data_IF_210628026831
#
_entry.id   IF_210628026831
#
_cell.length_a   1.000
_cell.length_b   1.000
_cell.length_c   1.000
_cell.angle_alpha   90.00
_cell.angle_beta   90.00
_cell.angle_gamma   90.00
#
_symmetry.space_group_name_H-M   'P 1'
#
loop_
_entity.id
_entity.type
_entity.pdbx_description
1 polymer ?
#
# COMPACT_ATOMS: atom_id res chain seq x y z
N UNK A 1 9.65 -21.26 -3.42
CA UNK A 1 10.00 -20.02 -4.12
C UNK A 1 8.55 -18.81 -4.38
N UNK A 2 8.41 -17.98 -3.46
CA UNK A 2 7.59 -16.61 -3.53
C UNK A 2 8.06 -15.62 -4.25
N UNK A 3 7.14 -15.27 -5.72
CA UNK A 3 7.89 -13.90 -6.21
C UNK A 3 6.90 -12.65 -6.48
N UNK A 4 7.70 -11.57 -6.08
CA UNK A 4 6.73 -10.53 -5.85
C UNK A 4 7.19 -9.38 -7.44
N UNK A 5 6.36 -8.65 -7.36
CA UNK A 5 6.85 -7.63 -8.95
C UNK A 5 6.36 -6.66 -8.37
N UNK A 6 7.35 -5.58 -8.34
CA UNK A 6 7.39 -4.13 -8.17
C UNK A 6 7.19 -3.40 -9.20
N UNK A 7 6.00 -2.51 -9.42
CA UNK A 7 5.84 -1.14 -10.28
C UNK A 7 6.27 -0.13 -10.07
N UNK A 8 7.38 0.12 -10.95
CA UNK A 8 7.83 1.46 -10.77
C UNK A 8 8.05 1.78 -12.23
N UNK A 9 6.56 2.50 -12.56
CA UNK A 9 6.48 3.20 -13.68
C UNK A 9 7.57 3.77 -14.80
N UNK A 10 8.45 5.10 -14.44
CA UNK A 10 9.37 5.14 -15.43
C UNK A 10 10.81 4.82 -14.91
N UNK A 11 10.76 3.90 -13.69
CA UNK A 11 12.23 2.73 -13.52
C UNK A 11 12.31 3.36 -12.17
N UNK A 12 12.92 2.58 -11.60
CA UNK A 12 13.58 2.49 -10.46
C UNK A 12 14.70 3.42 -10.81
N UNK A 13 15.36 3.97 -11.15
CA UNK A 13 16.52 4.90 -11.12
C UNK A 13 16.47 6.13 -11.50
N UNK A 14 17.52 7.06 -12.00
CA UNK A 14 17.56 8.58 -12.16
C UNK A 14 16.99 8.62 -13.94
N UNK A 15 17.81 7.74 -14.74
CA UNK A 15 17.92 7.41 -15.75
C UNK A 15 17.21 7.05 -16.44
N UNK A 16 16.12 5.89 -16.17
CA UNK A 16 15.12 4.65 -16.50
C UNK A 16 14.85 5.77 -17.85
N UNK A 17 13.76 6.80 -17.49
CA UNK A 17 12.80 7.45 -18.03
C UNK A 17 12.85 7.57 -19.43
N UNK A 18 14.57 7.92 -19.54
CA UNK A 18 15.16 8.18 -20.88
C UNK A 18 15.15 7.70 -22.16
N UNK A 19 15.03 6.50 -21.74
CA UNK A 19 15.07 5.05 -22.47
C UNK A 19 13.88 5.07 -23.60
N UNK A 20 14.51 5.06 -24.84
CA UNK A 20 13.62 5.48 -26.06
C UNK A 20 11.89 4.71 -26.02
N UNK A 21 11.75 3.83 -25.35
CA UNK A 21 10.39 2.58 -25.04
C UNK A 21 10.48 2.88 -23.83
N UNK A 22 10.53 4.12 -22.98
CA UNK A 22 9.94 4.34 -21.90
C UNK A 22 8.48 4.90 -22.13
N UNK A 23 7.66 4.58 -21.45
CA UNK A 23 5.70 5.88 -21.09
C UNK A 23 6.42 6.84 -20.12
N UNK A 24 6.79 7.73 -20.38
CA UNK A 24 6.67 8.74 -19.74
C UNK A 24 6.20 9.32 -18.55
N UNK A 25 4.66 9.04 -18.53
CA UNK A 25 3.92 9.41 -17.83
C UNK A 25 3.54 7.32 -17.15
N UNK A 26 4.29 6.88 -17.03
CA UNK A 26 3.90 5.61 -16.58
C UNK A 26 3.85 5.03 -15.34
N UNK A 27 4.47 6.40 -14.44
CA UNK A 27 3.97 6.11 -13.04
C UNK A 27 3.21 6.87 -12.15
N UNK A 28 2.16 7.37 -13.31
CA UNK A 28 0.60 7.88 -13.35
C UNK A 28 -0.11 7.32 -14.02
N UNK A 29 0.02 6.27 -15.04
CA UNK A 29 -0.55 5.71 -16.19
C UNK A 29 -0.99 4.77 -15.70
N UNK A 30 -3.08 4.89 -15.29
CA UNK A 30 -3.15 3.46 -14.63
C UNK A 30 -3.49 2.16 -16.24
N UNK A 31 -3.49 2.41 -16.92
CA UNK A 31 -3.50 1.91 -18.45
C UNK A 31 -2.29 0.94 -18.14
N UNK A 32 -0.98 1.09 -18.21
CA UNK A 32 0.09 0.90 -17.59
C UNK A 32 0.40 0.39 -16.39
N UNK A 33 -0.12 0.47 -15.32
CA UNK A 33 -0.14 -0.40 -14.12
C UNK A 33 -1.34 -1.50 -14.27
N UNK A 34 -2.30 -1.50 -14.88
CA UNK A 34 -3.16 -2.76 -14.98
C UNK A 34 -2.36 -3.53 -15.97
N UNK A 35 -1.90 -3.27 -17.30
CA UNK A 35 -1.64 -4.15 -17.97
C UNK A 35 -0.32 -4.88 -17.61
N UNK A 36 1.03 -4.44 -16.73
CA UNK A 36 1.83 -4.74 -15.95
C UNK A 36 1.46 -6.23 -14.95
N UNK A 37 -0.22 -5.58 -14.42
CA UNK A 37 -0.87 -6.13 -12.86
C UNK A 37 -1.29 -7.77 -13.58
N UNK A 38 -1.66 -7.42 -14.57
CA UNK A 38 -2.25 -8.59 -15.80
C UNK A 38 -0.89 -9.84 -16.72
N UNK A 39 0.42 -9.02 -16.80
CA UNK A 39 1.17 -9.65 -17.17
C UNK A 39 1.75 -10.49 -15.59
N UNK A 40 1.94 -9.86 -15.11
CA UNK A 40 2.50 -10.45 -13.40
C UNK A 40 1.42 -11.47 -12.96
N UNK A 41 0.60 -11.69 -13.22
CA UNK A 41 -0.73 -12.49 -13.13
C UNK A 41 -0.43 -13.49 -13.40
N UNK A 42 -0.45 -13.27 -15.42
CA UNK A 42 -0.14 -14.25 -16.66
C UNK A 42 1.08 -15.25 -16.17
N UNK A 43 1.97 -14.11 -15.49
CA UNK A 43 3.46 -14.91 -15.10
C UNK A 43 3.30 -15.50 -13.90
N UNK A 44 2.23 -15.49 -13.38
CA UNK A 44 2.28 -16.60 -12.12
C UNK A 44 3.21 -16.05 -10.77
N UNK A 45 3.54 -14.68 -10.72
CA UNK A 45 3.73 -13.89 -9.46
C UNK A 45 3.16 -14.28 -8.38
N UNK A 46 3.51 -14.22 -7.49
CA UNK A 46 2.45 -14.82 -6.09
C UNK A 46 1.72 -12.93 -5.56
N UNK A 47 2.37 -11.82 -5.84
CA UNK A 47 2.30 -10.57 -5.41
C UNK A 47 2.70 -9.53 -6.63
N UNK A 48 1.65 -8.28 -6.13
CA UNK A 48 2.01 -6.99 -6.97
C UNK A 48 2.45 -6.55 -5.42
N UNK A 49 3.56 -5.54 -5.58
CA UNK A 49 4.11 -4.58 -4.59
C UNK A 49 4.35 -2.90 -4.88
N UNK A 50 3.61 -2.07 -4.55
CA UNK A 50 3.60 -1.06 -4.73
C UNK A 50 4.21 -0.38 -3.43
N UNK A 51 5.46 0.15 -3.78
CA UNK A 51 6.44 1.03 -2.96
C UNK A 51 5.94 2.14 -2.63
N UNK A 52 6.03 2.94 -1.41
CA UNK A 52 5.55 4.30 -0.90
C UNK A 52 6.79 5.56 -0.45
N UNK A 53 6.61 6.37 0.01
CA UNK A 53 7.54 7.39 0.79
C UNK A 53 6.95 8.10 1.03
N UNK A 54 6.60 9.07 1.86
CA UNK A 54 5.77 10.54 2.45
C UNK A 54 7.02 11.67 2.29
N UNK A 55 7.81 11.42 1.75
CA UNK A 55 8.49 13.06 1.57
C UNK A 55 9.19 13.03 -0.23
N UNK A 56 9.39 13.63 -0.58
CA UNK A 56 10.43 14.12 -1.61
C UNK A 56 11.06 15.05 -1.77
N UNK A 57 12.14 15.14 -2.97
CA UNK A 57 13.67 16.17 -2.89
C UNK A 57 13.81 15.95 -3.76
N UNK A 58 14.66 16.74 -4.47
CA UNK A 58 15.25 17.09 -5.70
C UNK A 58 16.40 15.43 -5.84
N UNK A 59 16.58 15.09 -5.40
CA UNK A 59 17.94 13.56 -5.22
C UNK A 59 16.72 12.71 -5.46
N UNK A 60 15.28 12.81 -5.45
CA UNK A 60 14.42 11.94 -5.38
C UNK A 60 13.83 10.96 -7.28
N UNK A 61 14.19 9.88 -7.27
CA UNK A 61 14.15 9.33 -8.26
C UNK A 61 12.74 9.56 -9.16
N UNK A 62 12.97 9.74 -10.53
CA UNK A 62 11.71 10.47 -10.92
C UNK A 62 10.15 9.76 -11.14
N UNK A 63 10.19 8.80 -10.56
CA UNK A 63 9.04 7.73 -10.39
C UNK A 63 8.75 7.87 -8.73
N UNK A 64 9.50 8.39 -7.58
CA UNK A 64 9.12 8.67 -6.53
C UNK A 64 8.89 10.47 -6.52
N UNK A 65 8.79 11.15 -7.75
CA UNK A 65 8.19 12.30 -8.13
C UNK A 65 6.77 12.32 -7.99
N UNK A 66 6.31 11.85 -8.39
CA UNK A 66 4.95 11.58 -9.47
C UNK A 66 4.74 10.06 -9.48
N UNK A 67 3.71 9.66 -8.57
CA UNK A 67 3.34 8.10 -8.40
C UNK A 67 1.80 8.36 -7.65
N UNK A 68 1.21 6.98 -8.14
CA UNK A 68 -0.35 6.71 -7.03
C UNK A 68 0.06 6.25 -5.48
N UNK A 69 -0.72 6.74 -5.12
CA UNK A 69 -0.98 6.43 -3.84
C UNK A 69 -1.40 4.86 -3.75
N UNK A 70 -0.64 3.94 -2.68
CA UNK A 70 -0.62 2.59 -2.89
C UNK A 70 -2.38 2.01 -2.50
N UNK A 71 -2.67 2.13 -1.71
CA UNK A 71 -4.29 1.66 -1.49
C UNK A 71 -5.16 1.91 -2.48
N UNK A 72 -5.33 3.35 -3.15
CA UNK A 72 -6.20 3.88 -4.37
C UNK A 72 -5.72 2.94 -5.63
N UNK A 73 -4.40 2.90 -5.56
CA UNK A 73 -4.01 2.27 -6.93
C UNK A 73 -4.32 0.68 -6.79
N UNK A 74 -3.80 -0.21 -5.67
CA UNK A 74 -4.24 -1.50 -5.89
C UNK A 74 -5.68 -1.60 -5.50
N UNK A 75 -6.61 -0.61 -4.99
CA UNK A 75 -8.35 -0.68 -5.23
C UNK A 75 -8.55 -1.02 -6.40
N UNK A 76 -7.72 -0.44 -7.67
CA UNK A 76 -7.94 -0.03 -8.85
C UNK A 76 -7.98 -1.14 -9.34
N UNK A 77 -6.40 -2.20 -8.89
CA UNK A 77 -5.93 -3.38 -9.36
C UNK A 77 -6.65 -4.81 -9.09
N UNK A 78 -7.32 -4.52 -7.49
CA UNK A 78 -8.14 -5.91 -7.72
C UNK A 78 -9.23 -5.68 -8.65
N UNK A 79 -9.69 -4.98 -9.20
CA UNK A 79 -10.84 -4.97 -10.28
C UNK A 79 -10.27 -5.73 -11.21
N UNK A 80 -8.90 -5.68 -11.39
CA UNK A 80 -8.67 -6.26 -13.12
C UNK A 80 -7.86 -7.59 -12.64
N UNK A 81 -7.74 -8.19 -11.39
CA UNK A 81 -6.66 -9.29 -11.19
C UNK A 81 -7.97 -10.23 -10.11
N UNK A 82 -7.27 -11.57 -10.47
CA UNK A 82 -8.11 -12.12 -9.66
C UNK A 82 -7.53 -13.51 -8.60
N UNK A 83 -5.99 -13.40 -8.58
CA UNK A 83 -5.43 -14.47 -8.18
C UNK A 83 -4.10 -13.58 -7.10
N UNK A 84 -3.47 -12.58 -8.11
CA UNK A 84 -2.04 -12.21 -7.62
C UNK A 84 -2.64 -11.27 -5.96
N UNK A 85 -1.64 -11.35 -5.07
CA UNK A 85 -1.53 -10.43 -4.41
C UNK A 85 -1.29 -9.12 -4.32
N UNK A 86 -1.98 -8.41 -4.06
CA UNK A 86 -1.79 -6.77 -3.31
C UNK A 86 -1.20 -6.40 -2.65
N UNK A 87 0.02 -5.78 -2.30
CA UNK A 87 0.87 -5.52 -1.52
C UNK A 87 1.34 -4.13 -1.65
N UNK A 88 0.41 -3.13 -0.33
CA UNK A 88 0.81 -1.87 -0.02
C UNK A 88 1.45 -1.53 0.93
N UNK A 89 2.20 -0.06 0.86
CA UNK A 89 2.94 0.66 1.14
C UNK A 89 2.45 1.56 2.32
N UNK A 90 2.21 1.09 3.58
CA UNK A 90 1.73 2.52 4.37
C UNK A 90 2.66 2.37 5.71
N UNK A 91 2.78 3.83 6.30
CA UNK A 91 3.54 3.76 7.27
C UNK A 91 2.91 4.43 8.55
N UNK A 92 3.60 3.67 10.09
CA UNK A 92 3.08 3.45 10.94
C UNK A 92 3.62 4.79 11.51
N UNK A 93 4.05 5.67 11.38
CA UNK A 93 4.71 7.10 12.07
C UNK A 93 3.50 7.91 11.38
N UNK A 94 3.40 8.02 10.54
CA UNK A 94 2.09 9.55 10.39
C UNK A 94 0.78 9.08 9.87
N UNK A 95 0.14 7.76 9.86
CA UNK A 95 -1.10 7.29 9.35
C UNK A 95 -1.68 6.65 11.08
N UNK A 96 -3.16 7.00 11.00
CA UNK A 96 -3.92 6.45 12.13
C UNK A 96 -3.90 5.02 12.24
N UNK A 97 -3.78 4.12 13.12
CA UNK A 97 -4.22 2.55 12.92
C UNK A 97 -5.50 2.32 12.88
N UNK A 98 -6.48 2.84 13.23
CA UNK A 98 -8.12 2.52 12.55
C UNK A 98 -8.14 2.95 11.24
N UNK A 99 -7.59 4.21 10.95
CA UNK A 99 -7.70 4.33 9.10
C UNK A 99 -6.98 3.32 8.30
N UNK A 100 -6.08 3.23 8.46
CA UNK A 100 -5.21 1.71 8.08
C UNK A 100 -5.91 0.30 8.07
N UNK A 101 -6.34 0.09 9.07
CA UNK A 101 -6.86 -1.28 9.28
C UNK A 101 -8.10 -1.37 8.75
N UNK A 102 -9.08 0.22 8.36
CA UNK A 102 -10.75 0.02 7.20
C UNK A 102 -9.62 -0.27 5.76
N UNK A 103 -8.78 0.54 5.74
CA UNK A 103 -8.50 0.81 3.84
C UNK A 103 -7.90 -0.67 3.73
N UNK A 104 -7.40 -1.54 4.27
CA UNK A 104 -6.91 -2.54 4.04
C UNK A 104 -7.67 -3.47 4.58
N UNK A 105 -8.81 -3.64 4.84
CA UNK A 105 -9.63 -4.45 5.28
C UNK A 105 -10.57 -4.30 4.03
N UNK A 106 -10.73 -2.76 3.68
CA UNK A 106 -11.92 -2.90 1.91
C UNK A 106 -11.23 -3.51 0.92
N UNK A 107 -9.89 -3.51 1.31
CA UNK A 107 -8.98 -3.50 -0.04
C UNK A 107 -8.88 -5.38 0.15
N UNK A 108 -9.23 -5.70 1.43
CA UNK A 108 -9.16 -7.30 1.68
C UNK A 108 -10.39 -7.91 0.91
N UNK A 109 -11.77 -6.82 1.07
CA UNK A 109 -13.18 -7.75 0.40
C UNK A 109 -12.92 -7.45 -0.65
N UNK A 110 -11.94 -6.48 -1.27
CA UNK A 110 -12.98 -5.97 -2.80
C UNK A 110 -12.02 -6.94 -3.26
N UNK A 111 -10.52 -7.34 -2.97
CA UNK A 111 -9.66 -8.54 -3.68
C UNK A 111 -9.91 -10.28 -3.36
N UNK A 112 -11.07 -10.04 -2.26
CA UNK A 112 -11.64 -11.71 -1.96
C UNK A 112 -10.13 -12.18 -1.72
N UNK A 113 -9.69 -11.76 -0.01
CA UNK A 113 -8.73 -11.83 0.54
C UNK A 113 -7.50 -11.74 -0.07
N UNK A 114 -6.85 -11.08 -0.77
CA UNK A 114 -5.21 -10.50 -1.82
C UNK A 114 -4.77 -9.57 -1.24
N UNK A 115 -5.02 -8.77 -0.05
CA UNK A 115 -4.37 -7.47 0.63
C UNK A 115 -3.28 -8.22 1.26
N UNK A 116 -2.46 -7.07 0.80
CA UNK A 116 -1.05 -7.71 1.56
C UNK A 116 -0.54 -6.20 2.06
N UNK A 117 0.52 -5.52 3.14
CA UNK A 117 0.47 -4.34 4.02
C UNK A 117 2.43 -4.68 3.95
N UNK A 118 2.85 -3.59 3.04
CA UNK A 118 4.00 -3.55 3.94
C UNK A 118 4.42 -2.38 4.61
N UNK A 119 4.55 -2.82 6.19
CA UNK A 119 4.69 -2.06 7.00
C UNK A 119 6.19 -1.14 7.39
N UNK A 120 5.98 0.04 7.46
CA UNK A 120 7.19 0.99 7.08
C UNK A 120 6.92 1.94 8.26
N UNK A 121 8.45 3.04 8.47
CA UNK A 121 8.37 3.59 10.14
C UNK A 121 8.55 5.10 9.31
N UNK A 122 8.84 5.14 7.59
CA UNK A 122 8.88 6.66 7.54
C UNK A 122 10.45 7.22 8.12
N UNK A 123 11.75 7.27 7.29
CA UNK A 123 12.68 6.97 7.79
C UNK A 123 13.53 8.21 7.44
N UNK A 124 12.66 8.92 6.69
CA UNK A 124 13.06 10.16 6.22
C UNK A 124 12.10 11.44 6.96
N UNK A 125 13.32 12.44 8.03
CA UNK A 125 12.39 13.06 9.05
C UNK A 125 11.90 14.55 8.20
N UNK A 126 11.88 14.73 6.50
CA UNK A 126 11.26 15.36 6.12
C UNK A 126 9.37 15.26 5.87
N UNK A 127 9.55 13.66 6.09
CA UNK A 127 8.16 13.23 5.87
C UNK A 127 7.18 13.93 7.14
N UNK A 128 7.46 14.62 8.36
CA UNK A 128 7.12 15.33 9.46
C UNK A 128 6.49 16.64 8.93
N UNK A 129 6.91 17.05 7.63
CA UNK A 129 6.67 18.85 7.01
C UNK A 129 4.83 18.59 6.95
N UNK A 130 4.49 17.09 5.83
CA UNK A 130 4.06 16.87 5.22
C UNK A 130 2.55 16.36 6.43
N UNK A 131 2.42 16.71 7.33
CA UNK A 131 1.67 15.85 8.77
C UNK A 131 1.41 17.11 9.38
N UNK A 132 2.17 18.45 9.13
CA UNK A 132 1.97 19.58 10.05
C UNK A 132 2.62 19.40 11.20
N UNK A 133 4.14 18.78 11.30
CA UNK A 133 4.96 18.38 12.25
C UNK A 133 6.30 19.28 12.06
N UNK A 134 7.37 19.60 13.28
CA UNK A 134 8.40 20.12 12.83
C UNK A 134 9.51 19.00 12.28
N UNK A 135 10.27 19.08 11.94
CA UNK A 135 11.57 18.45 11.81
C UNK A 135 12.20 17.79 12.61
N UNK A 136 12.43 18.58 14.13
CA UNK A 136 12.65 17.63 15.64
C UNK A 136 11.36 16.99 15.75
N UNK A 137 10.39 17.04 15.83
CA UNK A 137 9.47 15.96 16.07
C UNK A 137 9.43 14.42 15.50
N UNK A 138 9.81 14.46 14.11
CA UNK A 138 10.43 13.23 13.74
C UNK A 138 10.63 12.59 14.94
N UNK A 139 10.39 10.88 14.86
CA UNK A 139 10.71 10.17 15.83
C UNK A 139 12.52 9.65 15.15
N UNK A 140 12.89 9.62 16.21
CA UNK A 140 13.78 8.84 15.58
C UNK A 140 13.37 7.27 15.86
N UNK A 141 14.98 6.77 15.05
CA UNK A 141 14.96 5.34 14.54
C UNK A 141 14.15 4.07 15.93
N UNK A 142 14.75 4.23 17.31
CA UNK A 142 14.25 3.38 18.37
C UNK A 142 12.83 3.58 18.72
N UNK A 143 12.26 5.23 18.81
CA UNK A 143 11.00 5.51 18.98
C UNK A 143 10.03 5.03 17.74
N UNK A 144 10.59 5.16 16.37
CA UNK A 144 10.02 4.84 15.12
C UNK A 144 9.28 3.04 15.09
N UNK A 145 10.11 2.08 15.77
CA UNK A 145 10.15 0.75 15.92
C UNK A 145 8.98 0.84 17.09
N UNK A 146 9.25 1.28 17.88
CA UNK A 146 8.46 0.95 19.34
C UNK A 146 7.04 1.43 19.04
N UNK A 147 6.91 2.82 18.19
CA UNK A 147 5.32 3.26 17.15
C UNK A 147 4.88 2.07 16.43
N UNK A 148 5.59 1.33 15.34
CA UNK A 148 5.35 0.63 14.83
C UNK A 148 4.93 -0.74 15.56
N UNK A 149 5.25 -1.05 16.51
CA UNK A 149 4.99 -2.21 17.64
C UNK A 149 3.98 -2.50 17.93
N UNK A 150 3.30 -1.06 18.53
CA UNK A 150 2.24 -0.55 19.50
C UNK A 150 1.28 -0.36 18.02
N UNK A 151 1.28 0.07 16.86
CA UNK A 151 0.56 0.19 16.02
C UNK A 151 0.04 -1.48 15.17
N UNK A 152 1.17 -2.06 14.81
CA UNK A 152 0.22 -3.70 14.79
C UNK A 152 -0.37 -4.58 15.71
N UNK A 153 0.16 -3.93 16.73
CA UNK A 153 -1.00 -4.81 17.78
C UNK A 153 -2.41 -4.21 17.75
N UNK A 154 -2.12 -2.58 17.47
CA UNK A 154 -4.04 -1.91 17.65
C UNK A 154 -4.84 -2.35 16.11
N UNK A 155 -4.05 -2.80 15.43
CA UNK A 155 -4.45 -3.13 13.56
C UNK A 155 -5.05 -4.20 13.78
N UNK A 156 -4.05 -5.28 14.62
CA UNK A 156 -4.27 -7.19 14.43
C UNK A 156 -5.52 -7.15 15.17
N UNK A 157 -5.45 -6.58 16.61
CA UNK A 157 -6.74 -6.23 17.47
C UNK A 157 -7.96 -5.77 16.79
N UNK A 158 -7.94 -5.06 15.60
CA UNK A 158 -9.11 -4.35 15.34
C UNK A 158 -9.64 -5.51 14.04
N UNK A 159 -8.54 -5.49 13.50
CA UNK A 159 -9.35 -7.12 12.61
C UNK A 159 -9.54 -8.43 13.15
N UNK A 160 -9.58 -8.96 14.30
CA UNK A 160 -9.66 -9.50 14.89
C UNK A 160 -10.73 -9.06 16.49
N UNK A 161 -11.49 -8.19 16.23
CA UNK A 161 -12.66 -7.87 16.68
C UNK A 161 -14.38 -8.13 16.70
N UNK A 162 -14.21 -9.12 15.54
CA UNK A 162 -15.58 -9.93 15.24
C UNK A 162 -15.29 -11.14 15.61
N UNK A 163 -16.11 -11.78 16.11
CA UNK A 163 -16.50 -13.32 15.78
C UNK A 163 -16.72 -13.59 14.43
N UNK A 164 -16.50 -14.83 14.29
CA UNK A 164 -16.36 -15.19 13.23
C UNK A 164 -17.89 -15.49 12.49
N UNK A 165 -18.44 -15.55 13.63
CA UNK A 165 -20.11 -15.52 13.01
C UNK A 165 -20.94 -14.72 13.83
N UNK A 166 -20.37 -13.39 13.89
CA UNK A 166 -20.61 -12.49 14.08
C UNK A 166 -21.97 -11.77 13.84
N UNK A 167 -22.23 -12.04 12.52
CA UNK A 167 -22.81 -11.70 11.65
C UNK A 167 -24.17 -12.60 10.80
N UNK A 168 -25.14 -12.92 11.84
CA UNK A 168 -26.19 -13.50 11.59
C UNK A 168 -27.11 -13.58 10.17
N UNK A 169 -27.37 -12.29 10.49
CA UNK A 169 -27.75 -11.98 8.81
C UNK A 169 -29.30 -12.67 8.37
N UNK A 170 -30.06 -13.03 9.66
CA UNK A 170 -31.50 -14.02 9.71
C UNK A 170 -32.63 -13.12 8.75
N UNK A 171 -32.92 -13.10 7.73
CA UNK A 171 -33.81 -12.64 7.16
C UNK A 171 -35.62 -12.80 8.27
N UNK A 172 -36.19 -13.79 8.53
CA UNK A 172 -36.87 -14.00 9.27
C UNK A 172 -37.02 -13.50 10.48
N UNK A 173 -36.19 -13.46 11.46
CA UNK A 173 -36.08 -13.17 12.70
C UNK A 173 -35.83 -11.27 12.58
N UNK A 174 -35.30 -10.82 11.75
CA UNK A 174 -34.92 -9.23 11.87
C UNK A 174 -33.14 -9.91 12.03
N UNK A 175 -32.43 -10.44 12.63
CA UNK A 175 -31.34 -10.46 13.54
C UNK A 175 -30.64 -10.25 12.83
N UNK A 176 -29.36 -9.22 12.95
CA UNK A 176 -28.38 -9.03 11.84
C UNK A 176 -27.10 -9.30 12.62
N UNK A 177 -26.64 -9.14 13.53
CA UNK A 177 -25.65 -9.58 14.35
C UNK A 177 -25.64 -10.02 15.57
#
# INVERSE_FOLDING_TARGET
IKLGAIIHGVGGNMSSWKHPDAIVDASVNFKYYKEQAQKAEAGKFDLLFIADGLYINEKSIPHFLNRFEPITILSALASVTSKIGLVGTLSTSYSEPFTVSRQFSSLDHISDGRAGWNVVTSPLEGSALNFNKKLEEHPDHPKRYRIASEYLQVSKGLWDSWEDDAFIRDKETGVFF
#
